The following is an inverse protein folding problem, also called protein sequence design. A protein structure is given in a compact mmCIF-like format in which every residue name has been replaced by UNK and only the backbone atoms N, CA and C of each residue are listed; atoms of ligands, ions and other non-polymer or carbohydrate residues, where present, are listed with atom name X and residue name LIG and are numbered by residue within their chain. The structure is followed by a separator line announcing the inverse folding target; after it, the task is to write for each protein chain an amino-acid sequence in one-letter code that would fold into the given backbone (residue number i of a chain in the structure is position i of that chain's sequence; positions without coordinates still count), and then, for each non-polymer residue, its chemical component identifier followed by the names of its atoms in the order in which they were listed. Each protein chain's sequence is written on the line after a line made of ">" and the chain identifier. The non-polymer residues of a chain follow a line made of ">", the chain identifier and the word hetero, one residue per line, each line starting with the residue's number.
data_IF_982508905645
#
_entry.id   IF_982508905645
#
_cell.length_a   1.000
_cell.length_b   1.000
_cell.length_c   1.000
_cell.angle_alpha   90.00
_cell.angle_beta   90.00
_cell.angle_gamma   90.00
#
_symmetry.space_group_name_H-M   'P 1'
#
loop_
_entity.id
_entity.type
_entity.pdbx_description
1 polymer ?
#
# COMPACT_ATOMS: atom_id res chain seq x y z
N UNK A 1 -21.99 25.32 -8.34
CA UNK A 1 -21.83 23.73 -8.74
C UNK A 1 -21.79 22.90 -7.93
N UNK A 2 -22.65 21.90 -6.96
CA UNK A 2 -22.78 21.41 -6.09
C UNK A 2 -22.57 19.67 -6.30
N UNK A 3 -21.72 19.31 -6.60
CA UNK A 3 -21.38 17.47 -6.68
C UNK A 3 -20.50 17.06 -5.79
N UNK A 4 -19.61 17.73 -5.14
CA UNK A 4 -18.48 16.76 -4.35
C UNK A 4 -18.95 17.24 -2.57
N UNK A 5 -19.57 17.56 -2.45
CA UNK A 5 -19.90 17.03 -0.46
C UNK A 5 -21.18 16.55 -0.58
N UNK A 6 -21.58 16.15 -1.71
CA UNK A 6 -22.74 14.83 -0.99
C UNK A 6 -22.46 13.14 -0.92
N UNK A 7 -21.08 13.18 -0.91
CA UNK A 7 -20.68 11.58 -1.00
C UNK A 7 -20.19 11.18 0.75
N UNK A 8 -20.04 11.88 1.45
CA UNK A 8 -19.88 11.36 3.13
C UNK A 8 -21.09 10.59 4.04
N UNK A 9 -22.42 11.56 3.24
CA UNK A 9 -23.33 11.27 4.65
C UNK A 9 -24.69 9.94 4.29
N UNK A 10 -23.70 8.66 3.40
CA UNK A 10 -24.07 7.83 3.02
C UNK A 10 -23.61 6.52 3.83
N UNK A 11 -22.52 6.49 4.70
CA UNK A 11 -21.51 5.49 5.22
C UNK A 11 -22.33 4.57 5.85
N UNK A 12 -23.84 4.68 6.79
CA UNK A 12 -23.70 3.85 7.70
C UNK A 12 -24.75 2.47 7.34
N UNK A 13 -24.98 2.27 6.19
CA UNK A 13 -25.56 0.49 6.34
C UNK A 13 -24.69 -0.17 5.42
N UNK A 14 -23.63 -0.09 4.91
CA UNK A 14 -22.56 -0.59 4.05
C UNK A 14 -21.40 -1.64 5.05
N UNK A 15 -21.47 -1.10 6.29
CA UNK A 15 -20.43 -1.71 7.81
C UNK A 15 -20.08 -2.62 7.43
N UNK A 16 -20.24 -4.00 6.71
CA UNK A 16 -19.87 -5.23 7.13
C UNK A 16 -18.41 -5.76 5.65
N UNK A 17 -19.11 -5.15 4.66
CA UNK A 17 -17.85 -5.15 3.71
C UNK A 17 -16.76 -4.39 3.90
N UNK A 18 -16.96 -3.07 4.01
CA UNK A 18 -15.54 -2.33 3.89
C UNK A 18 -15.03 -2.18 5.10
N UNK A 19 -15.13 -3.40 6.00
CA UNK A 19 -14.29 -3.76 7.45
C UNK A 19 -12.90 -4.70 6.82
N UNK A 20 -12.97 -5.24 5.88
CA UNK A 20 -11.83 -5.86 4.90
C UNK A 20 -10.78 -5.29 4.33
N UNK A 21 -11.18 -3.98 4.05
CA UNK A 21 -10.22 -3.29 3.60
C UNK A 21 -9.76 -2.23 5.20
N UNK A 22 -9.86 -1.87 5.96
CA UNK A 22 -9.95 -1.47 7.41
C UNK A 22 -8.75 -2.24 7.81
N UNK A 23 -9.53 -3.94 7.84
CA UNK A 23 -8.62 -4.85 8.56
C UNK A 23 -7.29 -5.80 7.96
N UNK A 24 -6.95 -5.48 6.57
CA UNK A 24 -5.51 -5.65 6.20
C UNK A 24 -4.76 -4.28 6.31
N UNK A 25 -5.46 -3.36 6.44
CA UNK A 25 -4.64 -1.85 6.50
C UNK A 25 -5.10 -1.97 8.17
N UNK A 26 -5.36 -2.44 8.86
CA UNK A 26 -5.34 -2.04 10.37
C UNK A 26 -5.44 -3.47 11.33
N UNK A 27 -3.93 -3.64 11.64
CA UNK A 27 -3.67 -4.93 12.46
C UNK A 27 -4.04 -4.15 13.45
N UNK A 28 -5.24 -4.04 14.66
CA UNK A 28 -5.34 -4.00 15.79
C UNK A 28 -5.11 -5.04 16.20
N UNK A 29 -3.50 -4.36 17.46
CA UNK A 29 -2.74 -4.72 18.56
C UNK A 29 -2.32 -6.08 18.47
N UNK A 30 -0.43 -5.73 17.88
CA UNK A 30 0.39 -6.36 18.07
C UNK A 30 1.82 -5.32 17.58
N UNK A 31 1.07 -4.39 17.17
CA UNK A 31 2.60 -3.75 17.42
C UNK A 31 3.43 -3.30 18.26
N UNK A 32 3.28 -3.74 19.52
CA UNK A 32 3.96 -3.71 20.68
C UNK A 32 5.27 -4.46 20.72
N UNK A 33 5.29 -5.37 19.71
CA UNK A 33 6.43 -6.36 20.37
C UNK A 33 7.92 -6.10 19.53
N UNK A 34 7.38 -5.07 18.64
CA UNK A 34 8.60 -4.66 17.74
C UNK A 34 9.64 -3.53 18.13
N UNK A 35 9.76 -2.46 18.96
CA UNK A 35 10.62 -1.49 19.34
C UNK A 35 11.64 -2.12 20.15
N UNK A 36 11.93 -3.38 20.84
CA UNK A 36 12.88 -3.67 20.99
C UNK A 36 13.90 -4.46 20.00
N UNK A 37 13.70 -5.26 19.13
CA UNK A 37 14.28 -6.26 18.65
C UNK A 37 15.06 -5.96 17.04
N UNK A 38 13.73 -5.05 16.57
CA UNK A 38 14.48 -4.47 15.31
C UNK A 38 16.09 -3.06 14.93
N UNK A 39 16.63 -3.10 16.09
CA UNK A 39 17.61 -2.10 16.14
C UNK A 39 18.86 -2.59 15.80
N UNK A 40 18.85 -4.14 15.97
CA UNK A 40 19.93 -5.32 15.90
C UNK A 40 20.73 -5.68 14.75
N UNK A 41 19.87 -5.60 13.42
CA UNK A 41 20.00 -6.02 12.11
C UNK A 41 20.02 -5.05 10.71
N UNK A 42 20.92 -5.24 10.18
CA UNK A 42 20.89 -4.39 8.57
C UNK A 42 19.56 -3.98 8.18
N UNK A 43 19.65 -2.82 7.36
CA UNK A 43 18.48 -2.68 7.18
C UNK A 43 18.32 -2.82 5.47
N UNK A 44 17.73 -4.25 4.94
CA UNK A 44 17.22 -4.01 3.55
C UNK A 44 16.22 -3.69 3.47
N UNK A 45 16.08 -2.39 2.75
CA UNK A 45 15.10 -1.67 2.16
C UNK A 45 14.26 -2.32 1.26
N UNK A 46 12.55 -1.82 1.45
CA UNK A 46 11.45 -2.16 0.63
C UNK A 46 10.23 -3.57 1.30
N UNK A 47 10.26 -3.43 2.71
CA UNK A 47 9.30 -3.80 2.99
C UNK A 47 7.81 -3.24 3.81
N UNK A 48 7.57 -3.26 3.24
CA UNK A 48 5.93 -2.38 3.51
C UNK A 48 5.48 -2.76 4.46
N UNK A 49 5.41 -4.04 4.97
CA UNK A 49 4.38 -4.67 6.40
C UNK A 49 5.64 -6.02 6.91
N UNK A 50 6.18 -5.88 6.58
CA UNK A 50 7.03 -6.72 7.26
C UNK A 50 8.61 -6.66 7.91
N UNK A 51 8.74 -7.22 9.12
CA UNK A 51 10.24 -7.28 9.72
C UNK A 51 10.14 -8.58 10.42
N UNK A 52 9.56 -9.77 9.97
CA UNK A 52 9.82 -11.17 10.50
C UNK A 52 10.79 -11.60 9.85
N UNK A 53 11.13 -11.85 10.23
CA UNK A 53 12.36 -13.35 9.82
C UNK A 53 12.01 -15.08 10.18
N UNK A 54 12.43 -16.09 9.63
CA UNK A 54 11.64 -17.52 9.56
C UNK A 54 11.57 -17.92 10.82
N UNK A 55 12.25 -17.11 11.75
CA UNK A 55 12.54 -17.69 12.73
C UNK A 55 12.00 -16.90 14.27
N UNK A 56 11.38 -15.56 13.59
CA UNK A 56 10.87 -14.29 14.72
C UNK A 56 9.65 -15.45 15.92
N UNK A 57 9.96 -15.01 16.96
CA UNK A 57 8.82 -15.29 17.78
C UNK A 57 7.43 -15.01 16.87
N UNK A 58 6.66 -16.38 16.83
CA UNK A 58 5.02 -16.55 16.19
C UNK A 58 4.95 -16.88 15.14
N UNK A 59 6.30 -16.50 14.15
CA UNK A 59 6.32 -16.82 12.84
C UNK A 59 6.61 -15.56 11.65
N UNK A 60 6.81 -14.99 11.13
CA UNK A 60 7.55 -14.08 10.02
C UNK A 60 6.46 -13.13 10.46
N UNK A 61 5.10 -13.96 10.12
CA UNK A 61 3.55 -12.94 9.49
C UNK A 61 3.24 -12.05 10.81
N UNK A 62 3.64 -12.11 11.87
CA UNK A 62 3.57 -11.63 13.44
C UNK A 62 4.09 -10.01 12.87
N UNK A 63 5.01 -9.69 12.71
CA UNK A 63 5.75 -8.43 12.40
C UNK A 63 5.59 -7.20 12.16
N UNK A 64 4.35 -7.33 11.29
CA UNK A 64 4.02 -6.05 10.73
C UNK A 64 3.90 -4.63 11.37
N UNK A 65 3.92 -3.77 10.91
CA UNK A 65 3.84 -2.09 11.44
C UNK A 65 5.06 -1.96 12.20
N UNK A 66 5.94 -2.66 12.42
CA UNK A 66 7.41 -2.31 13.09
C UNK A 66 7.80 -1.39 12.70
N UNK A 67 7.85 -0.69 11.55
CA UNK A 67 8.43 0.60 11.03
C UNK A 67 7.57 1.47 10.36
N UNK A 68 7.51 2.90 10.64
CA UNK A 68 6.62 4.41 10.38
C UNK A 68 7.53 4.71 9.26
N UNK A 69 8.94 4.94 8.75
CA UNK A 69 9.59 5.17 7.76
C UNK A 69 10.09 4.43 7.04
N UNK A 70 10.69 3.93 5.96
CA UNK A 70 12.14 3.35 4.84
C UNK A 70 12.92 3.38 5.60
N UNK A 71 13.35 2.05 5.41
CA UNK A 71 14.92 1.65 6.39
C UNK A 71 15.85 2.34 5.38
N UNK A 72 17.16 2.37 6.04
CA UNK A 72 18.70 2.80 5.41
C UNK A 72 18.82 3.86 5.10
N UNK A 73 19.62 4.02 3.55
CA UNK A 73 19.67 5.62 3.43
C UNK A 73 18.75 5.94 2.18
N UNK A 74 17.45 6.28 2.17
CA UNK A 74 16.42 6.03 1.02
C UNK A 74 17.11 8.02 0.75
N UNK A 75 17.07 7.85 -0.75
CA UNK A 75 17.00 8.65 -1.69
C UNK A 75 15.75 9.93 -0.95
N UNK A 76 16.23 10.88 -1.73
CA UNK A 76 14.83 12.11 -1.80
C UNK A 76 13.40 11.59 -2.12
N UNK A 77 13.48 10.63 -2.77
CA UNK A 77 12.15 10.52 -4.03
C UNK A 77 11.34 11.34 -4.43
N UNK A 78 12.32 12.82 -4.62
CA UNK A 78 11.54 13.27 -5.47
C UNK A 78 12.08 13.09 -7.15
N UNK A 79 10.87 13.41 -7.62
CA UNK A 79 11.15 13.18 -8.98
C UNK A 79 9.83 14.51 -9.76
N UNK A 80 10.73 15.36 -10.69
CA UNK A 80 10.48 16.47 -11.81
C UNK A 80 9.08 16.53 -11.97
N UNK A 81 8.08 17.39 -11.20
CA UNK A 81 6.92 17.66 -11.22
C UNK A 81 6.38 19.07 -11.62
N UNK A 82 5.46 19.28 -12.50
CA UNK A 82 5.14 20.78 -12.25
C UNK A 82 3.81 20.19 -11.88
N UNK A 83 3.04 19.86 -11.53
CA UNK A 83 1.70 19.87 -10.43
C UNK A 83 2.28 19.54 -9.49
N UNK A 84 2.94 18.88 -9.12
CA UNK A 84 3.63 18.28 -7.67
C UNK A 84 5.51 18.59 -7.13
N UNK A 85 5.52 19.91 -7.32
CA UNK A 85 6.86 20.44 -7.02
C UNK A 85 7.82 19.85 -5.48
N UNK A 86 8.57 19.44 -5.65
CA UNK A 86 9.54 18.93 -4.37
C UNK A 86 9.49 20.29 -3.81
N UNK A 87 9.28 20.19 -2.47
CA UNK A 87 9.22 21.57 -1.34
C UNK A 87 10.82 21.47 -1.03
N UNK A 88 11.51 22.70 -0.92
CA UNK A 88 12.86 22.91 -0.80
C UNK A 88 12.97 22.37 0.81
N UNK A 89 14.47 20.98 0.51
CA UNK A 89 14.57 20.38 2.29
C UNK A 89 13.53 19.44 2.10
N UNK A 90 12.82 19.30 1.74
CA UNK A 90 11.96 18.30 2.11
C UNK A 90 11.98 16.61 1.40
N UNK A 91 11.75 15.39 1.38
CA UNK A 91 12.00 14.04 1.39
C UNK A 91 10.89 12.99 1.14
N UNK A 92 10.56 12.63 0.55
CA UNK A 92 9.58 11.73 0.05
C UNK A 92 9.47 10.50 0.06
N UNK A 93 10.23 9.67 0.64
CA UNK A 93 10.76 7.85 1.49
C UNK A 93 9.34 7.64 1.88
N UNK A 94 9.55 6.50 1.98
CA UNK A 94 8.35 5.32 2.28
C UNK A 94 7.99 5.89 4.24
N UNK A 95 6.22 6.13 4.26
CA UNK A 95 6.22 6.79 5.64
C UNK A 95 4.41 6.06 5.83
N UNK A 96 4.52 5.51 6.80
CA UNK A 96 3.37 5.50 7.52
C UNK A 96 2.69 4.11 6.80
N UNK A 97 1.67 2.90 7.50
CA UNK A 97 1.30 2.00 6.86
C UNK A 97 1.37 1.36 5.46
N UNK A 98 1.58 2.24 4.77
CA UNK A 98 1.14 1.82 3.32
C UNK A 98 2.57 2.35 2.74
N UNK A 99 3.66 2.69 3.08
CA UNK A 99 5.11 3.57 3.01
C UNK A 99 5.13 4.00 1.54
N UNK A 100 3.83 5.52 1.63
CA UNK A 100 3.50 6.29 0.70
C UNK A 100 5.12 6.81 0.27
N UNK A 101 5.28 6.98 -1.22
CA UNK A 101 6.78 7.31 -1.21
C UNK A 101 6.07 8.56 -2.41
N UNK A 102 7.58 9.05 -2.92
CA UNK A 102 7.38 10.21 -3.89
C UNK A 102 6.26 11.52 -4.03
N UNK A 103 6.83 12.55 -4.18
CA UNK A 103 6.21 14.02 -4.12
C UNK A 103 4.88 13.90 -4.82
N UNK A 104 4.86 13.18 -6.15
CA UNK A 104 3.89 12.58 -6.98
C UNK A 104 2.88 12.25 -6.46
N UNK A 105 3.51 11.16 -5.25
CA UNK A 105 1.73 10.83 -4.47
C UNK A 105 1.50 11.27 -3.08
N UNK A 106 2.71 12.15 -2.31
CA UNK A 106 2.31 12.95 -1.37
C UNK A 106 1.45 14.32 -1.79
N UNK A 107 1.79 14.74 -2.74
CA UNK A 107 0.95 16.06 -3.31
C UNK A 107 -0.61 15.92 -3.20
N UNK A 108 -1.25 14.58 -4.30
CA UNK A 108 -2.60 14.41 -4.16
C UNK A 108 -3.06 14.10 -3.16
N UNK A 109 -2.27 12.89 -2.61
CA UNK A 109 -3.13 12.67 -1.23
C UNK A 109 -3.40 13.82 -0.23
N UNK A 110 -2.32 14.65 -0.26
CA UNK A 110 -2.15 15.60 0.78
C UNK A 110 -3.92 16.79 0.46
N UNK A 111 -3.53 16.78 -0.81
CA UNK A 111 -4.57 17.32 -1.10
C UNK A 111 -6.13 16.65 -0.70
N UNK A 112 -6.00 15.48 -1.07
CA UNK A 112 -7.44 14.73 -0.91
C UNK A 112 -7.87 14.95 0.46
N UNK A 113 -6.89 14.60 1.29
CA UNK A 113 -7.03 14.74 2.95
C UNK A 113 -6.99 15.87 3.62
N UNK A 114 -6.94 16.88 3.07
CA UNK A 114 -7.04 18.26 3.58
C UNK A 114 -5.80 18.44 3.97
N UNK A 115 -4.50 17.91 4.27
CA UNK A 115 -2.96 17.97 4.46
C UNK A 115 -1.84 18.33 3.65
N UNK A 116 -1.48 19.58 4.23
CA UNK A 116 -0.03 19.84 2.87
C UNK A 116 1.08 19.13 3.41
N UNK A 117 1.21 17.56 2.66
CA UNK A 117 2.02 16.68 2.76
C UNK A 117 3.32 17.15 1.77
N UNK A 118 2.80 17.86 0.65
CA UNK A 118 3.98 18.11 0.11
C UNK A 118 5.17 18.92 0.72
N UNK A 119 4.57 19.63 1.72
CA UNK A 119 5.48 20.84 2.45
C UNK A 119 5.75 19.88 3.64
N UNK A 120 5.03 19.51 4.04
CA UNK A 120 5.33 18.21 5.50
C UNK A 120 5.01 17.39 5.58
N UNK A 121 5.61 16.61 4.36
CA UNK A 121 5.61 14.58 4.64
C UNK A 121 5.94 14.15 5.73
N UNK A 122 6.43 14.84 6.67
CA UNK A 122 6.96 14.16 7.65
C UNK A 122 5.49 14.12 8.72
N UNK A 123 4.39 14.36 8.49
CA UNK A 123 3.00 14.00 9.27
C UNK A 123 2.70 12.99 8.82
N UNK A 124 3.31 12.32 7.89
CA UNK A 124 2.32 10.99 7.83
C UNK A 124 3.34 10.03 8.71
N UNK A 125 4.52 10.52 9.23
CA UNK A 125 5.37 9.60 10.39
C UNK A 125 4.87 10.10 11.89
N UNK A 126 4.31 11.01 11.83
CA UNK A 126 4.41 11.64 13.05
C UNK A 126 2.72 11.72 13.80
N UNK A 127 1.96 11.83 12.65
CA UNK A 127 0.38 11.80 13.23
C UNK A 127 -0.09 10.62 12.98
N UNK A 128 -0.40 9.93 13.80
CA UNK A 128 -1.57 8.29 13.25
C UNK A 128 -2.66 8.38 12.78
N UNK A 129 -3.32 9.14 12.61
CA UNK A 129 -4.50 9.25 12.04
C UNK A 129 -3.97 9.82 10.57
N UNK A 130 -3.71 10.82 10.61
CA UNK A 130 -2.74 11.12 8.99
C UNK A 130 -1.97 9.93 8.18
N UNK A 131 -1.41 9.20 8.91
CA UNK A 131 -0.84 7.68 8.92
C UNK A 131 -2.07 6.78 8.05
N UNK A 132 -2.92 6.32 8.90
CA UNK A 132 -3.58 6.10 8.22
C UNK A 132 -4.37 6.48 7.29
N UNK A 133 -4.80 7.73 7.15
CA UNK A 133 -5.82 8.57 6.08
C UNK A 133 -4.45 8.43 4.94
N UNK A 134 -3.27 8.21 4.66
CA UNK A 134 -2.47 7.84 3.59
C UNK A 134 -2.66 6.84 3.09
N UNK A 135 -2.74 5.67 4.09
CA UNK A 135 -2.88 4.32 3.72
C UNK A 135 -4.40 4.02 3.02
N UNK A 136 -5.32 4.58 4.04
CA UNK A 136 -6.64 4.62 2.87
C UNK A 136 -6.45 5.02 1.33
N UNK A 137 -6.30 6.38 1.60
CA UNK A 137 -6.14 6.77 0.06
C UNK A 137 -5.64 5.98 -1.01
N UNK A 138 -4.48 5.25 -0.61
CA UNK A 138 -3.33 4.47 -1.74
C UNK A 138 -4.91 3.59 -2.09
N UNK A 139 -5.00 3.08 -0.78
CA UNK A 139 -6.18 1.85 -1.59
C UNK A 139 -7.44 1.90 -2.31
N UNK A 140 -8.14 3.51 -2.14
CA UNK A 140 -9.01 3.47 -2.49
C UNK A 140 -8.82 4.04 -3.92
N UNK A 141 -7.47 4.76 -4.38
CA UNK A 141 -7.37 6.11 -5.22
C UNK A 141 -6.41 5.41 -6.62
N UNK A 142 -6.81 5.64 -7.44
CA UNK A 142 -5.95 5.27 -9.18
C UNK A 142 -5.50 6.91 -9.30
N UNK A 143 -4.04 7.31 -9.30
CA UNK A 143 -3.35 8.06 -10.06
C UNK A 143 -2.94 8.35 -11.21
N UNK A 144 -2.91 7.34 -11.78
CA UNK A 144 -2.40 6.79 -13.38
C UNK A 144 -3.17 7.07 -14.50
N UNK A 145 -2.60 7.40 -15.59
CA UNK A 145 -3.47 7.82 -16.77
C UNK A 145 -2.63 6.71 -17.80
N UNK A 146 -3.65 5.42 -18.26
CA UNK A 146 -5.15 5.98 -18.04
C UNK A 146 -5.50 4.87 -16.47
N UNK A 147 -6.45 5.33 -16.26
CA UNK A 147 -6.57 4.82 -14.48
C UNK A 147 -6.46 3.42 -14.79
N UNK A 148 -5.59 2.64 -13.66
CA UNK A 148 -5.67 1.51 -13.01
C UNK A 148 -6.88 1.21 -12.22
N UNK A 149 -7.28 -0.12 -11.79
CA UNK A 149 -8.09 -1.07 -10.39
C UNK A 149 -7.84 0.00 -9.58
N UNK A 150 -8.73 0.65 -8.63
CA UNK A 150 -8.20 0.19 -7.07
C UNK A 150 -8.37 -0.52 -6.30
N UNK A 151 -7.28 -0.86 -5.25
CA UNK A 151 -7.20 -2.43 -4.57
C UNK A 151 -8.27 -2.56 -4.13
N UNK A 152 -9.17 -1.80 -3.72
CA UNK A 152 -10.38 -1.62 -2.63
C UNK A 152 -11.65 -2.27 -4.13
N UNK A 153 -11.67 -1.69 -5.03
CA UNK A 153 -12.32 -2.04 -6.24
C UNK A 153 -11.76 -3.48 -6.81
N UNK A 154 -10.78 -4.00 -7.01
CA UNK A 154 -10.45 -5.16 -6.82
C UNK A 154 -10.66 -6.44 -5.88
N UNK A 155 -10.72 -6.07 -4.69
CA UNK A 155 -11.08 -6.94 -3.76
C UNK A 155 -12.65 -7.14 -3.28
N UNK A 156 -13.17 -6.26 -3.99
CA UNK A 156 -14.63 -6.41 -3.51
C UNK A 156 -15.42 -6.78 -4.69
N UNK A 157 -14.59 -7.05 -6.18
CA UNK A 157 -15.11 -7.77 -7.31
C UNK A 157 -15.85 -6.96 -8.82
N UNK A 158 -15.53 -5.45 -8.08
CA UNK A 158 -15.95 -4.43 -9.17
C UNK A 158 -15.45 -4.24 -10.13
N UNK A 159 -14.26 -4.53 -10.14
CA UNK A 159 -13.07 -4.34 -11.26
C UNK A 159 -12.88 -5.31 -11.97
N UNK A 160 -13.64 -5.28 -13.35
CA UNK A 160 -13.38 -6.10 -14.54
C UNK A 160 -12.30 -5.79 -15.93
N UNK A 161 -11.52 -7.09 -15.45
CA UNK A 161 -10.14 -6.80 -16.31
C UNK A 161 -10.83 -6.70 -17.46
N UNK A 162 -9.98 -5.68 -18.53
CA UNK A 162 -10.36 -5.34 -19.76
C UNK A 162 -9.57 -6.54 -20.32
N UNK A 163 -9.66 -6.91 -21.82
CA UNK A 163 -8.66 -7.83 -22.47
C UNK A 163 -7.23 -7.53 -22.48
N UNK A 164 -6.75 -6.19 -22.34
CA UNK A 164 -5.32 -5.89 -22.15
C UNK A 164 -4.94 -6.54 -20.71
N UNK A 165 -5.56 -6.52 -19.88
CA UNK A 165 -5.76 -6.93 -18.27
C UNK A 165 -5.36 -8.64 -18.39
N UNK A 166 -6.35 -9.17 -19.47
CA UNK A 166 -6.46 -10.67 -19.38
C UNK A 166 -5.34 -11.30 -20.12
N UNK A 167 -4.75 -10.01 -21.43
CA UNK A 167 -3.98 -10.43 -21.85
C UNK A 167 -2.61 -10.85 -21.24
N UNK A 168 -2.45 -9.55 -20.04
CA UNK A 168 -1.60 -9.68 -19.41
C UNK A 168 -1.19 -10.49 -18.20
N UNK A 169 -2.22 -11.33 -18.05
CA UNK A 169 -2.44 -12.26 -16.76
C UNK A 169 -2.83 -11.90 -15.32
N UNK A 170 -3.67 -10.58 -15.63
CA UNK A 170 -4.08 -9.67 -15.05
C UNK A 170 -5.57 -10.06 -14.54
N UNK A 171 -5.77 -10.87 -13.51
CA UNK A 171 -6.81 -11.56 -12.88
C UNK A 171 -7.33 -10.96 -11.40
N UNK A 172 -8.41 -10.67 -11.23
CA UNK A 172 -9.16 -10.12 -10.21
C UNK A 172 -8.16 -11.23 -9.00
N UNK A 173 -8.13 -10.37 -8.37
CA UNK A 173 -7.20 -11.43 -6.61
C UNK A 173 -5.91 -10.15 -5.98
N UNK A 174 -5.89 -11.02 -4.94
CA UNK A 174 -4.28 -10.16 -4.27
C UNK A 174 -3.28 -10.08 -5.06
N UNK A 175 -2.98 -10.80 -6.03
CA UNK A 175 -1.64 -10.51 -6.81
C UNK A 175 -1.80 -9.25 -8.09
N UNK A 176 -2.97 -8.98 -8.41
CA UNK A 176 -3.38 -8.01 -8.95
C UNK A 176 -2.93 -6.73 -8.05
N UNK A 177 -3.81 -6.75 -6.68
CA UNK A 177 -3.18 -5.54 -5.84
C UNK A 177 -1.75 -5.50 -5.81
N UNK A 178 -1.15 -6.09 -5.43
CA UNK A 178 0.34 -6.20 -4.97
C UNK A 178 0.79 -5.73 -6.90
N UNK A 179 0.05 -5.80 -8.11
CA UNK A 179 0.90 -5.20 -8.86
C UNK A 179 0.06 -3.56 -9.22
N UNK A 180 -0.96 -3.48 -8.44
CA UNK A 180 -1.31 -1.80 -8.69
C UNK A 180 -0.17 -1.20 -7.57
N UNK A 181 0.51 -1.47 -6.55
CA UNK A 181 1.10 -1.51 -4.98
C UNK A 181 2.19 -1.06 -6.00
N UNK A 182 3.44 -2.42 -6.05
CA UNK A 182 4.64 -2.04 -6.41
C UNK A 182 4.85 -3.38 -7.73
N UNK A 183 3.69 -3.35 -8.75
CA UNK A 183 4.30 -4.70 -10.09
C UNK A 183 5.29 -4.05 -10.86
N UNK A 184 5.88 -3.06 -10.77
CA UNK A 184 7.09 -2.24 -11.69
C UNK A 184 8.01 -2.94 -10.75
N UNK A 185 8.71 -3.30 -10.05
CA UNK A 185 9.29 -3.72 -9.26
C UNK A 185 9.10 -5.57 -8.72
N UNK A 186 7.93 -5.55 -8.38
CA UNK A 186 7.54 -7.20 -7.69
C UNK A 186 7.24 -8.34 -8.72
N UNK A 187 6.59 -7.77 -10.04
CA UNK A 187 5.37 -8.57 -10.62
C UNK A 187 6.55 -8.83 -12.00
N UNK A 188 5.80 -9.76 -12.63
CA UNK A 188 6.06 -10.09 -14.15
C UNK A 188 7.43 -11.11 -14.17
N UNK A 189 8.26 -11.55 -13.64
CA UNK A 189 9.60 -12.14 -13.48
C UNK A 189 9.80 -12.80 -12.61
N UNK A 190 8.67 -13.37 -12.29
CA UNK A 190 8.37 -15.17 -11.82
C UNK A 190 8.46 -14.81 -10.17
N UNK A 191 9.09 -15.75 -9.29
CA UNK A 191 9.26 -15.89 -7.93
C UNK A 191 9.66 -14.69 -7.47
N UNK A 192 9.17 -14.18 -6.45
CA UNK A 192 9.70 -12.63 -5.64
C UNK A 192 9.42 -12.93 -4.49
N UNK A 193 10.54 -12.67 -3.47
CA UNK A 193 10.25 -12.83 -1.90
C UNK A 193 9.57 -11.79 -1.31
N UNK A 194 9.62 -10.62 -1.92
CA UNK A 194 8.31 -9.69 -1.20
C UNK A 194 7.02 -9.95 -1.65
N UNK A 195 6.85 -10.63 -2.85
CA UNK A 195 5.16 -11.10 -3.50
C UNK A 195 5.55 -12.37 -1.86
N UNK A 196 5.90 -13.13 -2.05
CA UNK A 196 5.58 -14.29 -1.17
C UNK A 196 5.23 -13.71 0.43
N UNK A 197 6.37 -12.72 0.94
CA UNK A 197 6.23 -12.35 1.86
C UNK A 197 4.74 -11.54 2.34
N UNK A 198 4.32 -10.84 1.31
CA UNK A 198 2.65 -9.99 1.20
C UNK A 198 1.78 -11.25 1.09
N UNK A 199 1.83 -11.94 0.43
CA UNK A 199 1.00 -13.50 0.65
C UNK A 199 0.96 -13.81 1.90
N UNK A 200 1.99 -13.85 2.50
CA UNK A 200 2.15 -14.94 3.77
C UNK A 200 1.10 -14.01 4.85
N UNK A 201 1.40 -12.45 5.28
CA UNK A 201 0.50 -11.91 6.04
C UNK A 201 -0.70 -11.78 5.38
N UNK A 202 -1.35 -11.70 4.23
CA UNK A 202 -2.83 -11.60 3.67
C UNK A 202 -3.34 -13.10 4.11
N UNK A 203 -2.77 -14.38 4.01
CA UNK A 203 -3.03 -15.63 4.33
C UNK A 203 -3.48 -15.60 5.81
N UNK A 204 -2.21 -15.44 6.63
CA UNK A 204 -2.56 -15.23 7.91
C UNK A 204 -3.74 -14.58 8.65
N UNK A 205 -3.91 -13.67 8.13
CA UNK A 205 -4.87 -12.66 8.24
C UNK A 205 -6.72 -13.26 7.94
N UNK A 206 -6.30 -13.61 6.73
CA UNK A 206 -7.77 -14.23 5.90
C UNK A 206 -7.97 -16.09 7.09
N UNK A 207 -7.04 -16.23 7.72
CA UNK A 207 -6.96 -17.35 8.32
C UNK A 207 -7.64 -16.95 9.65
N UNK A 208 -7.40 -15.87 10.39
CA UNK A 208 -7.94 -15.00 11.77
C UNK A 208 -9.35 -14.83 11.72
N UNK A 209 -9.29 -13.91 10.51
CA UNK A 209 -11.06 -13.96 10.11
C UNK A 209 -11.79 -15.10 9.53
N UNK A 210 -11.17 -16.46 9.23
CA UNK A 210 -12.18 -17.27 9.10
C UNK A 210 -12.73 -17.04 7.59
N UNK A 211 -12.23 -16.07 6.55
CA UNK A 211 -12.05 -15.81 5.20
C UNK A 211 -11.57 -16.90 4.19
N UNK A 212 -11.83 -17.18 3.06
CA UNK A 212 -11.06 -17.61 2.20
C UNK A 212 -10.53 -16.52 1.86
N UNK A 213 -9.10 -16.32 1.14
CA UNK A 213 -8.41 -15.55 0.38
C UNK A 213 -8.43 -15.33 -1.00
N UNK A 214 -9.06 -16.59 -1.32
CA UNK A 214 -10.10 -16.39 -2.88
C UNK A 214 -8.53 -16.75 -3.92
N UNK A 215 -8.52 -16.63 -4.99
CA UNK A 215 -7.57 -17.41 -5.90
C UNK A 215 -6.56 -16.06 -6.68
N UNK A 216 -5.56 -16.18 -7.59
CA UNK A 216 -4.69 -15.26 -8.15
C UNK A 216 -3.76 -14.79 -6.93
N UNK A 217 -3.25 -15.00 -6.35
CA UNK A 217 -2.96 -14.50 -4.99
C UNK A 217 -1.75 -13.94 -5.56
N UNK A 218 -0.66 -14.63 -6.63
CA UNK A 218 0.43 -13.84 -7.09
C UNK A 218 0.46 -13.39 -7.95
N UNK A 219 1.32 -12.46 -8.49
CA UNK A 219 1.47 -11.72 -9.35
C UNK A 219 3.15 -12.02 -10.44
N UNK A 220 4.25 -12.77 -10.06
CA UNK A 220 4.55 -13.75 -10.83
C UNK A 220 4.68 -13.97 -12.15
N UNK A 221 3.99 -13.78 -12.65
CA UNK A 221 3.36 -13.89 -14.45
C UNK A 221 2.94 -12.76 -14.76
N UNK A 222 2.25 -11.82 -14.26
CA UNK A 222 1.18 -10.65 -14.28
C UNK A 222 2.15 -9.63 -15.06
N UNK A 223 2.18 -9.09 -16.34
CA UNK A 223 2.45 -8.35 -16.82
C UNK A 223 2.37 -6.63 -16.09
N UNK A 224 2.99 -5.91 -15.19
CA UNK A 224 2.95 -4.72 -14.69
C UNK A 224 2.16 -3.60 -15.28
N UNK A 225 1.38 -2.70 -14.57
CA UNK A 225 0.43 -1.95 -15.05
C UNK A 225 1.43 -0.90 -15.84
N UNK A 226 2.97 -0.46 -15.42
CA UNK A 226 3.96 0.31 -16.03
C UNK A 226 4.15 0.76 -14.91
N UNK A 227 5.99 1.53 -15.10
CA UNK A 227 7.00 1.83 -14.48
C UNK A 227 6.32 3.26 -13.75
N UNK A 228 5.37 3.84 -14.29
CA UNK A 228 4.93 5.65 -14.17
C UNK A 228 3.41 5.56 -13.64
N UNK A 229 2.82 4.16 -13.81
CA UNK A 229 0.99 4.26 -13.09
C UNK A 229 1.05 3.50 -11.81
N UNK A 230 2.07 2.62 -11.00
CA UNK A 230 2.02 2.22 -10.00
C UNK A 230 2.16 3.34 -9.01
N UNK A 231 1.42 3.11 -7.77
CA UNK A 231 1.37 3.95 -6.81
C UNK A 231 2.84 3.31 -5.84
N UNK A 232 3.50 3.58 -5.99
CA UNK A 232 5.28 3.38 -5.56
C UNK A 232 4.84 3.44 -4.01
N UNK A 233 5.60 1.92 -3.42
CA UNK A 233 5.38 2.11 -1.88
C UNK A 233 6.37 1.17 -1.76
N UNK A 234 7.49 1.73 -0.66
CA UNK A 234 8.29 1.52 -0.39
C UNK A 234 8.66 0.53 0.81
#
# INVERSE_FOLDING_TARGET
>A
MNMMRMKLRHYCTFATLSLLALLLIIPRVLAAQCVQQASLRKPDITEIISSGWPTAPDGPYTWGYCFKIQRGNPDSHCKPSVEWPCAPGKKYYGRGPIQISYNYNYGPCGDAIGENLLRNPDLVAADRVISFKTALWVWMTSTSKPPMPTCHDDILGKWKPSTSDTAANRLPGYGVITNILNGGLECGHGFDEKVKDRIGFYLRYCKILGVSPGENLDCGNQKPFGHFNSIYVE
#
